data_IF_364487840917
#
_entry.id   IF_364487840917
#
_cell.length_a   1.000
_cell.length_b   1.000
_cell.length_c   1.000
_cell.angle_alpha   90.00
_cell.angle_beta   90.00
_cell.angle_gamma   90.00
#
_symmetry.space_group_name_H-M   'P 1'
#
loop_
_entity.id
_entity.type
_entity.pdbx_description
1 polymer ?
#
# COMPACT_ATOMS: atom_id res chain seq x y z
N UNK A 1 20.07 -5.69 -2.63
CA UNK A 1 19.14 -5.05 -3.28
C UNK A 1 17.30 -5.69 -3.74
N UNK A 2 16.73 -4.75 -2.71
CA UNK A 2 15.55 -4.81 -2.65
C UNK A 2 14.76 -5.04 -3.96
N UNK A 3 13.62 -6.34 -4.81
CA UNK A 3 12.94 -6.45 -5.13
C UNK A 3 11.38 -6.12 -5.09
N UNK A 4 10.54 -5.81 -5.99
CA UNK A 4 9.39 -5.72 -5.63
C UNK A 4 8.37 -6.98 -5.50
N UNK A 5 7.81 -6.95 -4.62
CA UNK A 5 7.12 -8.34 -4.53
C UNK A 5 5.52 -7.86 -4.22
N UNK A 6 4.76 -8.89 -4.07
CA UNK A 6 3.47 -8.55 -3.25
C UNK A 6 3.51 -9.97 -2.15
N UNK A 7 2.48 -9.08 -1.13
CA UNK A 7 2.45 -10.05 0.03
C UNK A 7 1.00 -9.81 0.48
N UNK A 8 0.14 -10.49 1.04
CA UNK A 8 -0.91 -10.70 1.43
C UNK A 8 -1.60 -9.47 1.83
N UNK A 9 -2.53 -8.57 0.87
CA UNK A 9 -3.22 -7.69 0.49
C UNK A 9 -3.94 -7.22 1.98
N UNK A 10 -4.43 -7.91 2.65
CA UNK A 10 -5.21 -7.57 4.26
C UNK A 10 -4.10 -7.36 4.59
N UNK A 11 -2.97 -7.77 5.12
CA UNK A 11 -2.06 -7.64 5.92
C UNK A 11 -1.58 -5.92 5.49
N UNK A 12 -1.16 -5.93 3.99
CA UNK A 12 -0.53 -4.36 3.70
C UNK A 12 -1.64 -3.53 3.70
N UNK A 13 -3.43 -3.44 3.82
CA UNK A 13 -4.30 -2.34 3.82
C UNK A 13 -4.49 -2.32 5.38
N UNK A 14 -4.06 -3.09 6.37
CA UNK A 14 -4.75 -3.15 7.72
C UNK A 14 -2.86 -2.02 8.29
N UNK A 15 -1.72 -2.28 8.01
CA UNK A 15 -0.64 -1.39 8.04
C UNK A 15 -0.97 -0.38 7.76
N UNK A 16 -1.37 -0.15 6.27
CA UNK A 16 -1.80 1.49 5.54
C UNK A 16 -2.88 2.15 6.72
N UNK A 17 -3.49 1.38 7.10
CA UNK A 17 -4.68 1.78 7.67
C UNK A 17 -4.06 2.64 9.53
N UNK A 18 -3.46 1.48 10.29
CA UNK A 18 -2.53 2.30 11.27
C UNK A 18 -1.75 3.23 11.21
N UNK A 19 -1.89 3.56 10.00
CA UNK A 19 -0.47 4.81 9.79
C UNK A 19 -1.18 5.69 9.06
N UNK A 20 -2.38 5.56 9.23
CA UNK A 20 -3.07 6.87 8.52
C UNK A 20 -4.18 6.76 7.43
N UNK A 21 -4.21 5.62 6.56
CA UNK A 21 -4.68 5.62 5.66
C UNK A 21 -6.73 5.68 5.84
N UNK A 22 -6.77 6.59 5.59
CA UNK A 22 -8.52 6.99 6.05
C UNK A 22 -9.51 6.38 5.17
N UNK A 23 -9.21 6.14 3.73
CA UNK A 23 -10.33 5.16 3.10
C UNK A 23 -9.67 4.53 1.99
N UNK A 24 -9.72 3.19 2.46
CA UNK A 24 -8.80 1.87 1.84
C UNK A 24 -9.73 1.72 0.77
N UNK A 25 -10.97 1.85 0.94
CA UNK A 25 -11.78 1.49 -0.50
C UNK A 25 -11.23 2.38 -1.75
N UNK A 26 -10.67 3.45 -1.76
CA UNK A 26 -10.27 4.40 -2.78
C UNK A 26 -8.87 3.75 -3.05
N UNK A 27 -8.04 2.91 -2.72
CA UNK A 27 -7.29 2.33 -2.72
C UNK A 27 -7.16 1.20 -3.26
N UNK A 28 -5.86 0.72 -4.14
CA UNK A 28 -5.95 -0.78 -4.56
C UNK A 28 -4.33 -1.31 -4.35
N UNK A 29 -3.90 -2.45 -3.20
CA UNK A 29 -2.62 -2.66 -3.17
C UNK A 29 -1.88 -2.84 -4.63
N UNK A 30 -1.11 -2.64 -4.82
CA UNK A 30 -0.01 -2.80 -5.84
C UNK A 30 1.31 -3.73 -5.80
N UNK A 31 2.05 -2.82 -4.91
CA UNK A 31 3.40 -4.28 -3.99
C UNK A 31 3.64 -3.55 -3.20
N UNK A 32 4.84 -4.08 -2.45
CA UNK A 32 5.89 -3.88 -1.59
C UNK A 32 6.97 -3.62 -2.14
N UNK A 33 7.71 -2.60 -1.75
CA UNK A 33 9.53 -2.17 -1.85
C UNK A 33 10.02 -2.16 -0.80
N UNK A 34 11.36 -2.36 -0.36
CA UNK A 34 12.14 -2.09 0.75
C UNK A 34 11.15 -1.75 1.81
N UNK A 35 10.34 -2.34 2.44
CA UNK A 35 9.74 -2.66 3.55
C UNK A 35 8.59 -1.57 3.31
N UNK A 36 8.32 -1.43 2.12
CA UNK A 36 7.21 -0.18 2.45
C UNK A 36 6.23 -0.71 1.51
N UNK A 37 4.87 -0.71 1.61
CA UNK A 37 3.61 -1.01 1.18
C UNK A 37 3.04 0.38 0.38
N UNK A 38 3.18 -0.43 -1.19
CA UNK A 38 2.79 0.76 -2.07
C UNK A 38 1.32 0.41 -2.86
N UNK A 39 0.63 1.25 -2.54
CA UNK A 39 -1.31 1.63 -2.81
C UNK A 39 -1.15 2.60 -4.03
N UNK A 40 -2.37 2.17 -5.45
CA UNK A 40 -2.63 3.33 -6.08
C UNK A 40 -3.89 3.95 -5.68
N UNK A 41 -4.05 4.60 -5.49
CA UNK A 41 -5.28 5.89 -5.55
C UNK A 41 -6.14 6.12 -6.80
N UNK A 42 -7.32 5.25 -7.03
CA UNK A 42 -7.84 4.76 -7.92
C UNK A 42 -8.70 5.74 -8.71
N UNK A 43 -9.11 7.16 -8.21
CA UNK A 43 -9.46 7.82 -8.61
C UNK A 43 -8.64 8.98 -9.56
N UNK A 44 -7.39 9.58 -8.99
CA UNK A 44 -6.52 9.86 -10.05
C UNK A 44 -5.20 9.07 -9.59
N UNK A 45 -5.01 7.57 -9.87
CA UNK A 45 -4.13 6.98 -10.08
C UNK A 45 -2.79 7.71 -9.81
N UNK A 46 -2.73 8.20 -8.42
CA UNK A 46 -1.45 8.08 -7.36
C UNK A 46 -1.23 7.50 -6.96
N UNK A 47 0.36 7.33 -6.38
CA UNK A 47 0.58 6.23 -5.81
C UNK A 47 1.19 7.15 -4.30
N UNK A 48 0.60 6.25 -3.04
CA UNK A 48 0.97 6.42 -1.77
C UNK A 48 2.08 5.10 -1.37
N UNK A 49 2.61 5.17 -0.19
CA UNK A 49 3.63 4.33 0.51
C UNK A 49 3.14 4.61 1.93
N UNK A 50 3.23 3.28 2.76
CA UNK A 50 3.34 2.99 3.96
C UNK A 50 4.66 2.02 4.55
N UNK A 51 5.13 2.53 5.55
CA UNK A 51 6.74 1.46 6.09
C UNK A 51 5.46 0.77 6.78
N UNK A 52 6.64 -0.42 6.46
CA UNK A 52 5.68 -1.72 6.86
C UNK A 52 6.14 -1.80 8.74
#
# INVERSE_FOLDING_TARGET
>A
MKEMYQRDSNKAFENAKSKGLDKPEDYMYMYSKEDKDFFKRVMDRKYVSFAQ
#
